data_IF_529158588330
#
_entry.id   IF_529158588330
#
_cell.length_a   1.000
_cell.length_b   1.000
_cell.length_c   1.000
_cell.angle_alpha   90.00
_cell.angle_beta   90.00
_cell.angle_gamma   90.00
#
_symmetry.space_group_name_H-M   'P 1'
#
loop_
_entity.id
_entity.type
_entity.pdbx_description
1 polymer ?
#
# COMPACT_ATOMS: atom_id res chain seq x y z
N UNK A 1 19.10 -17.86 47.57
CA UNK A 1 19.26 -17.34 46.71
C UNK A 1 19.88 -17.59 45.59
N UNK A 2 19.20 -17.16 44.01
CA UNK A 2 19.64 -17.32 42.95
C UNK A 2 18.38 -17.09 42.05
N UNK A 3 18.91 -15.98 41.47
CA UNK A 3 18.22 -14.87 41.01
C UNK A 3 17.55 -15.56 39.48
N UNK A 4 16.42 -14.86 38.95
CA UNK A 4 15.78 -15.17 37.58
C UNK A 4 16.56 -15.46 36.18
N UNK A 5 16.77 -16.20 35.75
CA UNK A 5 16.63 -16.11 33.95
C UNK A 5 15.24 -15.85 33.29
N UNK A 6 15.26 -14.77 33.56
CA UNK A 6 13.63 -14.41 32.50
C UNK A 6 14.20 -14.47 30.75
N UNK A 7 13.27 -15.25 30.55
CA UNK A 7 13.20 -15.37 29.36
C UNK A 7 12.56 -13.85 28.77
N UNK A 8 13.46 -13.28 28.04
CA UNK A 8 13.07 -11.91 27.12
C UNK A 8 12.06 -12.73 26.39
N UNK A 9 10.83 -12.04 26.00
CA UNK A 9 9.77 -12.52 25.02
C UNK A 9 10.32 -12.02 23.80
N UNK A 10 10.74 -12.61 22.72
CA UNK A 10 11.00 -12.35 21.35
C UNK A 10 9.82 -11.29 20.61
N UNK A 11 10.00 -10.05 21.08
CA UNK A 11 8.83 -9.57 20.26
C UNK A 11 8.69 -10.08 18.24
N UNK A 12 7.83 -10.75 18.60
CA UNK A 12 7.35 -11.12 16.84
C UNK A 12 6.71 -9.40 16.73
N UNK A 13 7.50 -8.72 15.91
CA UNK A 13 6.83 -7.66 15.06
C UNK A 13 6.01 -7.70 14.71
N UNK A 14 4.41 -7.47 14.62
CA UNK A 14 3.49 -7.76 13.91
C UNK A 14 3.47 -6.85 12.62
N UNK A 15 4.32 -7.62 11.75
CA UNK A 15 4.42 -6.44 10.21
C UNK A 15 3.29 -6.60 9.55
N UNK A 16 2.10 -5.25 9.27
CA UNK A 16 1.19 -5.40 9.16
C UNK A 16 1.45 -5.41 7.71
N UNK A 17 -0.31 -5.48 6.57
CA UNK A 17 0.03 -5.21 5.22
C UNK A 17 -0.52 -3.93 4.83
N UNK A 18 0.22 -3.41 3.64
CA UNK A 18 -0.02 -2.23 3.49
C UNK A 18 -0.45 -1.88 1.72
N UNK A 19 -0.65 -1.03 1.23
CA UNK A 19 -1.43 -0.98 0.12
C UNK A 19 -0.72 0.50 -0.79
N UNK A 20 -0.38 0.66 -1.96
CA UNK A 20 -0.42 2.12 -2.33
C UNK A 20 -0.73 1.68 -3.79
N UNK A 21 -1.49 2.54 -4.19
CA UNK A 21 -2.07 3.03 -5.39
C UNK A 21 -1.34 4.25 -6.18
N UNK A 22 -0.98 4.09 -7.60
CA UNK A 22 -1.15 4.85 -8.23
C UNK A 22 -2.34 4.74 -9.29
N UNK A 23 -2.55 6.52 -9.43
CA UNK A 23 -3.97 6.18 -10.13
C UNK A 23 -3.79 7.58 -11.71
N UNK A 24 -4.19 7.28 -12.15
CA UNK A 24 -4.67 8.06 -13.82
C UNK A 24 -4.94 10.14 -13.43
N UNK A 25 -5.12 10.11 -12.00
CA UNK A 25 -5.11 11.55 -11.52
C UNK A 25 -5.65 11.66 -9.95
N UNK A 26 -6.01 12.84 -9.82
CA UNK A 26 -6.64 12.96 -8.70
C UNK A 26 -8.07 13.99 -8.89
N UNK A 27 -9.56 13.74 -8.88
CA UNK A 27 -10.45 13.90 -9.15
C UNK A 27 -11.58 13.21 -9.92
N UNK A 28 -13.14 13.49 -9.68
CA UNK A 28 -13.60 12.84 -10.20
C UNK A 28 -13.76 11.76 -11.56
N UNK A 29 -13.71 10.40 -11.83
CA UNK A 29 -13.56 9.52 -12.39
C UNK A 29 -12.49 9.02 -12.73
N UNK A 30 -10.87 9.36 -11.42
CA UNK A 30 -9.88 8.98 -11.86
C UNK A 30 -10.15 7.49 -11.34
N UNK A 31 -9.24 6.74 -11.89
CA UNK A 31 -9.13 5.37 -11.39
C UNK A 31 -7.34 4.68 -11.58
N UNK A 32 -7.62 3.77 -10.85
CA UNK A 32 -5.98 3.17 -10.46
C UNK A 32 -5.62 2.66 -11.76
N UNK A 33 -3.86 2.98 -11.77
CA UNK A 33 -3.04 2.19 -13.13
C UNK A 33 -1.91 1.40 -12.50
N UNK A 34 -1.25 1.64 -11.41
CA UNK A 34 -0.24 0.50 -10.63
C UNK A 34 -1.30 0.53 -8.81
N UNK A 35 -1.10 -1.15 -8.94
CA UNK A 35 -1.44 -1.47 -7.55
C UNK A 35 -0.08 -2.10 -6.91
N UNK A 36 0.30 -1.70 -5.79
CA UNK A 36 1.38 -2.68 -4.79
C UNK A 36 1.23 -2.67 -3.64
N UNK A 37 1.55 -3.91 -2.83
CA UNK A 37 1.45 -4.24 -1.48
C UNK A 37 2.70 -4.72 -1.11
N UNK A 38 2.48 -4.23 0.14
CA UNK A 38 4.03 -4.94 1.29
C UNK A 38 3.20 -6.24 1.88
N UNK A 39 3.29 -7.28 2.32
CA UNK A 39 2.80 -8.00 2.89
C UNK A 39 3.42 -8.31 4.18
N UNK A 40 2.65 -8.74 5.57
CA UNK A 40 2.70 -9.27 6.63
C UNK A 40 4.21 -9.85 6.48
N UNK A 41 4.07 -10.93 5.50
CA UNK A 41 5.27 -12.08 5.21
C UNK A 41 6.37 -11.20 5.49
N UNK A 42 6.66 -10.34 4.33
CA UNK A 42 7.92 -9.48 3.81
C UNK A 42 8.02 -9.54 2.24
N UNK A 43 6.64 -9.96 1.92
CA UNK A 43 6.96 -10.40 0.45
C UNK A 43 6.34 -9.03 -0.26
N UNK A 44 6.72 -8.81 -1.77
CA UNK A 44 6.16 -7.82 -1.66
C UNK A 44 5.18 -7.87 -3.44
N UNK A 45 4.07 -7.08 -4.01
CA UNK A 45 4.12 -7.82 -5.07
C UNK A 45 3.08 -6.25 -5.66
N UNK A 46 3.49 -5.95 -7.20
CA UNK A 46 2.33 -5.48 -7.83
C UNK A 46 1.84 -5.96 -9.03
N UNK A 47 1.11 -4.83 -9.58
CA UNK A 47 0.71 -5.29 -10.73
C UNK A 47 0.39 -3.73 -11.50
N UNK A 48 0.18 -3.51 -12.82
CA UNK A 48 -0.12 -2.81 -13.51
C UNK A 48 -1.87 -2.91 -13.74
N UNK A 49 -2.15 -2.29 -14.04
CA UNK A 49 -3.90 -2.13 -14.27
C UNK A 49 -3.96 -1.65 -16.21
N UNK A 50 -4.27 -2.36 -16.54
CA UNK A 50 -4.98 -1.91 -18.19
C UNK A 50 -5.95 -1.45 -17.78
N UNK A 51 -6.51 0.25 -18.17
CA UNK A 51 -7.89 0.78 -18.12
C UNK A 51 -9.10 -0.01 -19.23
N UNK A 52 -9.84 -0.01 -18.51
CA UNK A 52 -11.30 -0.23 -19.63
C UNK A 52 -11.36 0.68 -20.62
N UNK A 53 -12.00 0.46 -21.66
CA UNK A 53 -11.96 1.65 -22.82
C UNK A 53 -12.71 2.92 -21.99
N UNK A 54 -14.13 2.67 -21.46
CA UNK A 54 -14.39 3.86 -20.59
C UNK A 54 -13.92 4.27 -19.85
N UNK A 55 -12.66 4.03 -19.11
CA UNK A 55 -11.95 5.17 -18.11
C UNK A 55 -11.23 6.09 -18.96
N UNK A 56 -11.33 7.07 -18.82
CA UNK A 56 -10.95 8.22 -19.78
C UNK A 56 -10.44 9.11 -19.06
N UNK A 57 -10.26 8.75 -17.48
CA UNK A 57 -9.93 10.20 -16.79
C UNK A 57 -8.11 10.16 -17.44
N UNK A 58 -7.41 10.77 -17.54
CA UNK A 58 -6.00 11.53 -17.53
C UNK A 58 -5.18 12.64 -17.06
N UNK A 59 -4.67 12.66 -16.22
CA UNK A 59 -3.96 13.93 -15.78
C UNK A 59 -2.51 13.83 -16.07
N UNK A 60 -1.84 14.69 -16.83
CA UNK A 60 -0.50 14.53 -17.15
C UNK A 60 0.77 14.39 -16.32
N UNK A 61 0.29 14.47 -15.04
CA UNK A 61 1.45 14.05 -13.92
C UNK A 61 1.24 12.78 -13.25
N UNK A 62 0.27 11.70 -14.10
CA UNK A 62 -0.06 10.31 -13.87
C UNK A 62 1.22 9.27 -14.58
N UNK A 63 2.13 10.45 -15.58
CA UNK A 63 2.97 9.38 -16.57
C UNK A 63 4.52 9.93 -15.73
N UNK A 64 4.76 9.61 -14.11
CA UNK A 64 5.60 10.09 -13.34
C UNK A 64 6.92 9.14 -13.89
N UNK A 65 6.77 7.72 -14.62
CA UNK A 65 7.48 6.94 -14.89
C UNK A 65 6.83 6.50 -16.11
N UNK A 66 8.26 6.07 -17.30
CA UNK A 66 7.66 5.22 -18.67
C UNK A 66 6.35 4.07 -18.30
N UNK A 67 6.97 3.27 -16.96
CA UNK A 67 6.13 1.93 -17.23
C UNK A 67 4.48 2.59 -16.40
N UNK A 68 4.48 3.89 -15.90
CA UNK A 68 2.91 4.22 -16.24
C UNK A 68 2.35 4.89 -17.36
N UNK A 69 3.02 5.40 -18.30
CA UNK A 69 2.63 5.92 -19.20
C UNK A 69 0.97 5.02 -20.05
N UNK A 70 0.37 6.16 -20.51
CA UNK A 70 -1.07 5.11 -21.09
C UNK A 70 -0.49 3.63 -21.69
N UNK A 71 -0.01 4.39 -22.86
CA UNK A 71 -0.02 3.18 -23.53
C UNK A 71 1.02 2.13 -23.31
N UNK A 72 1.57 2.00 -22.12
CA UNK A 72 2.24 0.69 -21.86
C UNK A 72 1.41 0.49 -20.74
N UNK A 73 0.25 0.76 -19.92
CA UNK A 73 -0.80 0.41 -19.25
C UNK A 73 -1.85 -0.86 -19.87
N UNK A 74 -1.87 0.07 -21.45
CA UNK A 74 -2.40 -0.85 -22.38
C UNK A 74 -2.23 -1.86 -22.80
N UNK A 75 -0.68 -1.87 -23.13
CA UNK A 75 -0.02 -3.08 -23.58
C UNK A 75 0.50 -3.88 -22.51
N UNK A 76 1.15 -3.84 -21.31
CA UNK A 76 1.39 -4.53 -20.20
C UNK A 76 1.02 -4.36 -19.08
N UNK A 77 -0.73 -3.79 -18.87
CA UNK A 77 -1.44 -4.12 -17.81
C UNK A 77 -2.18 -5.32 -18.17
N UNK A 78 -2.71 -5.21 -16.40
CA UNK A 78 -4.00 -6.94 -16.43
C UNK A 78 -4.87 -5.98 -16.52
N UNK A 79 -6.74 -6.42 -16.88
CA UNK A 79 -7.50 -6.50 -16.87
C UNK A 79 -7.80 -6.14 -15.45
N UNK A 80 -8.56 -5.27 -15.31
CA UNK A 80 -9.22 -5.69 -13.84
C UNK A 80 -9.50 -6.61 -13.14
N UNK A 81 -10.52 -7.68 -13.71
CA UNK A 81 -10.67 -9.05 -13.35
C UNK A 81 -9.50 -9.63 -13.02
N UNK A 82 -8.53 -9.57 -13.76
CA UNK A 82 -7.33 -10.42 -13.34
C UNK A 82 -6.54 -9.79 -12.17
N UNK A 83 -6.52 -8.34 -12.09
CA UNK A 83 -6.09 -7.41 -10.81
C UNK A 83 -7.08 -7.69 -9.42
N UNK A 84 -8.35 -7.70 -9.68
CA UNK A 84 -9.02 -8.08 -8.29
C UNK A 84 -8.89 -9.38 -7.62
N UNK A 85 -8.80 -10.51 -8.92
CA UNK A 85 -8.55 -11.73 -8.30
C UNK A 85 -6.83 -11.95 -7.75
N UNK A 86 -6.29 -11.16 -8.41
CA UNK A 86 -4.96 -11.24 -7.88
C UNK A 86 -4.79 -10.36 -5.70
N UNK A 87 -5.33 -9.46 -6.01
CA UNK A 87 -5.20 -8.73 -4.96
C UNK A 87 -6.31 -9.47 -3.64
N UNK A 88 -7.41 -10.22 -4.33
CA UNK A 88 -7.97 -11.11 -3.44
C UNK A 88 -7.44 -11.99 -3.30
N UNK A 89 -6.36 -13.00 -3.85
CA UNK A 89 -5.28 -13.91 -3.98
C UNK A 89 -4.31 -13.55 -2.89
N UNK A 90 -3.23 -12.21 -2.93
CA UNK A 90 -2.59 -11.54 -1.89
C UNK A 90 -3.16 -11.56 -0.54
N UNK A 91 -4.11 -10.81 -0.19
CA UNK A 91 -4.47 -10.25 1.27
C UNK A 91 -5.88 -11.06 1.60
N UNK A 92 -6.71 -11.88 0.59
CA UNK A 92 -7.23 -12.85 1.23
C UNK A 92 -8.42 -11.78 2.16
N UNK A 93 -8.70 -12.50 3.55
CA UNK A 93 -9.75 -11.83 4.08
C UNK A 93 -8.74 -10.50 5.23
N UNK A 94 -7.21 -10.12 4.84
CA UNK A 94 -6.88 -9.41 5.99
C UNK A 94 -7.30 -7.68 5.98
N UNK A 95 -6.96 -7.54 7.11
CA UNK A 95 -6.93 -5.90 6.93
C UNK A 95 -5.13 -5.55 6.22
N UNK A 96 -5.57 -4.13 5.46
CA UNK A 96 -4.44 -3.38 4.36
C UNK A 96 -4.66 -1.77 5.01
N UNK A 97 -3.05 -1.41 4.88
CA UNK A 97 -3.64 0.05 5.22
C UNK A 97 -2.60 0.38 4.33
N UNK A 98 -3.73 2.11 4.33
CA UNK A 98 -3.33 2.82 3.57
C UNK A 98 -3.13 4.41 4.13
N UNK A 99 -1.92 5.27 3.66
CA UNK A 99 -2.02 6.37 3.67
C UNK A 99 -2.41 7.52 3.57
N UNK A 100 -2.86 6.81 2.13
CA UNK A 100 -4.68 7.93 1.14
C UNK A 100 -5.69 7.31 1.07
N UNK A 101 -6.06 6.76 2.47
CA UNK A 101 -6.98 6.04 2.52
C UNK A 101 -8.72 5.99 1.60
N UNK A 102 -8.86 7.72 1.85
CA UNK A 102 -9.89 7.79 1.21
C UNK A 102 -10.28 8.27 -0.37
N UNK A 103 -8.64 7.78 -1.27
CA UNK A 103 -9.01 7.76 -2.66
C UNK A 103 -8.61 6.46 -2.75
N UNK A 104 -8.25 5.56 -2.26
CA UNK A 104 -7.98 4.15 -2.38
C UNK A 104 -8.99 3.63 -2.22
N UNK A 105 -9.78 3.77 -1.12
CA UNK A 105 -11.23 2.92 -1.05
C UNK A 105 -11.65 3.22 -2.52
N UNK A 106 -12.15 4.63 -2.92
CA UNK A 106 -12.72 4.83 -4.05
C UNK A 106 -12.34 4.35 -5.37
N UNK A 107 -11.42 3.97 -5.49
CA UNK A 107 -10.46 3.48 -6.41
C UNK A 107 -10.12 1.88 -6.49
N UNK A 108 -9.93 1.13 -5.53
CA UNK A 108 -10.56 -0.40 -5.03
C UNK A 108 -11.99 -0.50 -5.49
N UNK A 109 -13.26 0.08 -5.00
CA UNK A 109 -14.06 0.11 -4.86
C UNK A 109 -14.31 0.08 -6.56
N UNK A 110 -13.98 1.18 -7.33
CA UNK A 110 -14.34 1.09 -9.02
C UNK A 110 -13.78 -0.32 -9.68
N UNK A 111 -12.88 -0.75 -9.41
CA UNK A 111 -12.06 -1.57 -9.78
C UNK A 111 -12.57 -2.94 -9.44
N UNK A 112 -13.00 -3.30 -8.11
CA UNK A 112 -14.03 -4.44 -7.78
C UNK A 112 -15.38 -4.71 -8.42
N UNK A 113 -15.77 -3.51 -8.45
CA UNK A 113 -17.21 -3.05 -9.10
C UNK A 113 -17.29 -3.79 -10.74
N UNK A 114 -16.34 -2.73 -11.16
CA UNK A 114 -15.74 -2.82 -12.87
C UNK A 114 -15.52 -4.67 -13.28
N UNK A 115 -14.83 -5.06 -12.32
CA UNK A 115 -14.23 -6.60 -12.13
C UNK A 115 -15.53 -7.49 -11.90
N UNK A 116 -16.90 -6.87 -11.20
CA UNK A 116 -17.80 -7.76 -11.08
C UNK A 116 -17.44 -9.49 -9.96
N UNK A 117 -16.26 -8.76 -9.25
CA UNK A 117 -15.64 -9.74 -8.14
C UNK A 117 -15.81 -8.90 -6.98
N UNK A 118 -16.01 -9.59 -5.36
CA UNK A 118 -16.13 -9.27 -4.53
C UNK A 118 -14.70 -8.94 -3.48
N UNK A 119 -14.54 -7.60 -2.92
CA UNK A 119 -13.18 -7.27 -2.66
C UNK A 119 -13.25 -7.93 -1.02
N UNK A 120 -12.55 -8.61 -0.87
CA UNK A 120 -12.40 -9.62 0.66
C UNK A 120 -11.52 -9.06 1.84
N UNK A 121 -10.74 -8.48 1.31
CA UNK A 121 -9.68 -7.52 2.29
C UNK A 121 -10.31 -6.31 2.43
N UNK A 122 -10.15 -5.94 3.49
CA UNK A 122 -10.57 -4.88 4.27
C UNK A 122 -9.09 -3.98 4.34
N UNK A 123 -9.64 -2.16 3.67
CA UNK A 123 -8.74 -1.07 3.72
C UNK A 123 -8.94 -0.46 4.81
N UNK A 124 -8.14 0.13 5.68
CA UNK A 124 -8.04 1.15 7.08
C UNK A 124 -7.12 2.09 6.78
N UNK A 125 -7.24 3.03 7.24
CA UNK A 125 -6.26 4.03 7.36
C UNK A 125 -4.86 3.79 8.61
N UNK A 126 -3.50 4.18 7.97
CA UNK A 126 -2.27 3.25 8.74
C UNK A 126 -2.41 4.75 9.44
N UNK A 127 -3.38 5.97 10.22
CA UNK A 127 -3.67 6.77 11.08
C UNK A 127 -4.06 5.49 12.75
N UNK A 128 -5.02 4.75 11.98
CA UNK A 128 -4.98 3.81 13.13
C UNK A 128 -3.45 3.23 13.90
N UNK A 129 -2.54 3.12 13.36
CA UNK A 129 -1.31 1.87 13.55
C UNK A 129 -0.95 3.14 14.42
N UNK A 130 -0.85 4.73 14.19
CA UNK A 130 0.12 5.60 14.51
C UNK A 130 -0.32 6.02 15.73
N UNK A 131 -1.43 6.02 16.35
CA UNK A 131 -2.47 6.37 17.68
C UNK A 131 -2.04 7.42 18.67
N UNK A 132 -0.70 7.90 18.91
CA UNK A 132 0.21 9.03 19.79
C UNK A 132 1.10 9.76 18.96
N UNK A 133 2.09 9.35 17.60
CA UNK A 133 2.76 9.07 17.23
C UNK A 133 2.97 11.20 16.27
N UNK A 134 3.71 11.62 17.15
CA UNK A 134 3.96 13.15 16.83
C UNK A 134 3.66 13.42 15.45
N UNK A 135 3.25 14.07 14.78
CA UNK A 135 3.39 14.40 13.50
C UNK A 135 4.36 14.31 12.79
N UNK A 136 5.57 14.95 13.52
CA UNK A 136 6.53 15.47 13.17
C UNK A 136 7.36 14.03 13.15
N UNK A 137 7.01 12.78 14.13
CA UNK A 137 7.91 11.94 13.67
C UNK A 137 7.43 11.31 12.61
N UNK A 138 6.28 10.90 12.44
CA UNK A 138 5.51 10.53 11.15
C UNK A 138 6.39 11.32 9.88
N UNK A 139 6.50 12.32 9.53
CA UNK A 139 6.54 13.27 9.04
C UNK A 139 8.58 12.89 8.36
N UNK A 140 8.94 12.89 9.71
CA UNK A 140 10.70 12.28 9.68
C UNK A 140 11.01 11.21 9.04
N UNK A 141 9.97 9.93 9.62
CA UNK A 141 10.56 8.70 9.41
C UNK A 141 10.10 8.88 7.87
N UNK A 142 8.86 9.46 7.11
CA UNK A 142 8.36 9.03 5.66
C UNK A 142 9.71 9.51 4.94
N UNK A 143 9.87 11.00 4.99
CA UNK A 143 10.79 11.62 5.04
C UNK A 143 12.12 10.89 4.21
N UNK A 144 12.39 10.29 5.82
CA UNK A 144 14.00 9.47 5.75
C UNK A 144 13.73 8.67 4.25
N UNK A 145 12.41 7.51 4.65
CA UNK A 145 12.44 7.09 3.46
C UNK A 145 12.31 7.34 2.18
N UNK A 146 11.84 8.14 1.95
CA UNK A 146 11.52 8.93 0.44
C UNK A 146 13.24 9.48 0.27
N UNK A 147 13.55 9.65 1.00
CA UNK A 147 15.15 10.34 0.71
C UNK A 147 15.98 9.11 0.07
N UNK A 148 15.72 7.75 -0.03
CA UNK A 148 17.07 6.73 -0.11
C UNK A 148 16.51 6.52 -1.73
N UNK A 149 17.80 5.98 -1.94
CA UNK A 149 18.32 5.90 -3.45
C UNK A 149 17.24 6.22 -4.63
N UNK A 150 17.27 7.51 -5.15
CA UNK A 150 16.75 7.79 -6.40
C UNK A 150 16.50 6.79 -7.81
N UNK A 151 17.91 6.25 -8.11
CA UNK A 151 18.07 5.72 -8.50
C UNK A 151 17.09 4.28 -8.51
N UNK A 152 16.66 3.81 -7.55
CA UNK A 152 15.57 2.83 -7.29
C UNK A 152 14.27 3.27 -8.15
N UNK A 153 13.89 2.20 -9.24
CA UNK A 153 12.79 2.48 -9.99
C UNK A 153 11.33 2.68 -9.80
N UNK A 154 10.83 3.75 -9.86
CA UNK A 154 9.80 3.51 -9.35
C UNK A 154 8.03 2.54 -8.98
N UNK A 155 8.03 1.82 -8.37
CA UNK A 155 7.08 1.08 -7.97
C UNK A 155 5.99 1.37 -7.16
N UNK A 156 4.69 1.13 -7.33
CA UNK A 156 4.01 0.97 -6.04
C UNK A 156 3.88 0.28 -4.82
N UNK A 157 4.93 -0.78 -4.95
CA UNK A 157 4.94 -1.83 -3.68
C UNK A 157 6.25 -1.44 -3.32
N UNK A 158 7.14 -0.83 -3.81
CA UNK A 158 8.11 0.30 -2.96
C UNK A 158 7.60 0.98 -2.20
N UNK A 159 6.22 1.88 -2.51
CA UNK A 159 5.94 2.98 -2.14
C UNK A 159 5.04 2.68 -0.65
N UNK A 160 4.29 1.07 -0.57
CA UNK A 160 4.01 0.50 0.08
C UNK A 160 5.02 0.13 1.25
N UNK A 161 6.06 -0.82 1.05
CA UNK A 161 7.12 -1.39 2.00
C UNK A 161 7.70 0.22 2.69
N UNK A 162 8.16 1.19 2.07
CA UNK A 162 8.17 2.27 2.63
C UNK A 162 7.53 2.63 3.73
N UNK A 163 6.20 2.43 3.57
CA UNK A 163 4.77 2.82 4.15
C UNK A 163 5.18 2.13 5.56
N UNK A 164 5.40 0.80 5.42
CA UNK A 164 5.32 -0.40 6.43
C UNK A 164 6.58 -0.16 7.19
N UNK A 165 7.88 -0.07 6.51
CA UNK A 165 8.63 0.74 7.09
C UNK A 165 9.10 1.93 8.30
N UNK A 166 8.04 2.73 7.99
CA UNK A 166 7.85 3.83 8.46
C UNK A 166 7.02 3.66 9.90
N UNK A 167 6.19 2.64 9.70
CA UNK A 167 5.19 2.35 11.04
C UNK A 167 6.21 1.78 12.24
N UNK A 168 6.80 0.36 11.34
CA UNK A 168 7.53 -0.18 12.28
C UNK A 168 8.73 0.60 12.92
N UNK A 169 9.45 1.39 12.45
CA UNK A 169 10.33 2.58 12.73
C UNK A 169 10.15 3.43 14.20
N UNK A 170 8.80 3.23 14.22
CA UNK A 170 7.70 4.70 14.83
C UNK A 170 7.23 3.57 16.12
N UNK A 171 7.21 1.83 15.93
CA UNK A 171 6.98 0.93 16.89
C UNK A 171 8.11 0.79 17.47
N UNK A 172 9.15 0.81 17.10
CA UNK A 172 10.42 0.35 17.84
C UNK A 172 10.98 1.45 18.51
N UNK A 173 10.53 2.37 18.31
CA UNK A 173 11.15 3.58 18.91
C UNK A 173 10.60 3.97 19.86
N UNK A 174 9.49 3.06 20.48
CA UNK A 174 9.05 2.76 21.93
C UNK A 174 7.43 3.69 21.69
N UNK A 175 7.17 3.79 20.33
CA UNK A 175 5.85 4.37 20.63
C UNK A 175 4.77 3.37 19.80
N UNK A 176 3.49 3.13 20.92
CA UNK A 176 2.75 2.25 20.76
C UNK A 176 2.21 2.09 19.35
N UNK A 177 2.57 1.09 18.43
CA UNK A 177 1.94 -0.03 17.34
C UNK A 177 0.92 -0.84 17.87
N UNK A 178 -0.48 -0.87 17.54
CA UNK A 178 -1.21 -1.94 18.16
C UNK A 178 -0.89 -3.26 17.09
N UNK A 179 -0.64 -4.49 18.37
CA UNK A 179 -1.03 -5.67 17.54
C UNK A 179 -2.30 -5.91 17.03
N UNK A 180 -2.75 -5.70 15.76
CA UNK A 180 -3.95 -6.27 15.48
C UNK A 180 -4.88 -7.94 16.35
N UNK A 181 -5.50 -7.77 17.10
CA UNK A 181 -6.17 -8.29 17.72
C UNK A 181 -6.99 -9.45 16.91
#
# INVERSE_FOLDING_TARGET
MNTRLGAHPVHVQNMHNFIHIEASGLGAGSYPIEIGVALASGDRRCTLVCPPVDWVHWDAGAERAPSLARDNLLLSGRSVLKVALLLNEWLGDETVYSNAWGNDVVWLEALFRRAGVQQRCTVETVNVLLHSAEPLAWQLASARLAAQDPTVRWRASNQAQRLQEAVQMLGNAGMPVQAAF
#
